data_IF_830988977801
#
_entry.id   IF_830988977801
#
_cell.length_a   1.000
_cell.length_b   1.000
_cell.length_c   1.000
_cell.angle_alpha   90.00
_cell.angle_beta   90.00
_cell.angle_gamma   90.00
#
_symmetry.space_group_name_H-M   'P 1'
#
loop_
_entity.id
_entity.type
_entity.pdbx_description
1 polymer ?
#
# COMPACT_ATOMS: atom_id res chain seq x y z
N UNK A 1 6.52 12.22 16.82
CA UNK A 1 5.48 10.92 16.56
C UNK A 1 4.84 10.99 15.68
N UNK A 2 4.90 10.26 14.69
CA UNK A 2 3.58 10.53 13.60
C UNK A 2 2.48 10.27 13.66
N UNK A 3 1.30 11.00 13.48
CA UNK A 3 0.22 11.59 13.40
C UNK A 3 -0.79 10.17 13.93
N UNK A 4 -0.82 8.99 13.35
CA UNK A 4 -1.22 7.94 13.01
C UNK A 4 -0.40 6.70 14.33
N UNK A 5 0.35 7.40 15.03
CA UNK A 5 0.89 6.48 16.52
C UNK A 5 0.27 7.28 17.40
N UNK A 6 -0.04 6.54 18.27
CA UNK A 6 -0.07 6.99 19.81
C UNK A 6 0.97 8.11 20.19
N UNK A 7 0.66 9.00 20.91
CA UNK A 7 2.04 9.43 21.42
C UNK A 7 2.10 9.27 22.58
N UNK A 8 2.71 8.37 23.57
CA UNK A 8 2.66 7.98 24.57
C UNK A 8 4.23 7.52 24.86
N UNK A 9 4.46 7.44 26.48
CA UNK A 9 5.52 7.12 26.33
C UNK A 9 6.44 5.73 25.76
N UNK A 10 5.22 4.47 25.69
CA UNK A 10 5.92 3.40 25.53
C UNK A 10 5.95 3.56 23.99
N UNK A 11 4.90 4.27 23.12
CA UNK A 11 5.50 4.47 21.64
C UNK A 11 6.25 5.18 21.47
N UNK A 12 6.79 6.20 21.88
CA UNK A 12 8.25 6.56 22.47
C UNK A 12 9.23 6.15 21.70
N UNK A 13 9.40 5.26 23.41
CA UNK A 13 10.16 4.06 23.07
C UNK A 13 10.73 3.32 22.38
N UNK A 14 9.67 2.90 21.65
CA UNK A 14 9.39 1.67 20.52
C UNK A 14 10.19 2.60 19.38
N UNK A 15 9.93 3.51 19.06
CA UNK A 15 9.94 4.67 18.18
C UNK A 15 11.90 4.95 18.55
N UNK A 16 12.05 5.29 19.23
CA UNK A 16 13.83 5.34 19.98
C UNK A 16 14.31 4.35 19.36
N UNK A 17 14.27 3.00 19.43
CA UNK A 17 14.66 1.99 19.49
C UNK A 17 14.62 1.69 17.69
N UNK A 18 13.55 2.03 17.20
CA UNK A 18 13.28 1.53 15.59
C UNK A 18 14.52 2.51 14.85
N UNK A 19 14.77 3.79 15.78
CA UNK A 19 15.72 4.36 14.82
C UNK A 19 16.41 4.07 14.84
N UNK A 20 17.26 3.76 16.18
CA UNK A 20 18.47 3.22 16.26
C UNK A 20 18.42 1.95 14.97
N UNK A 21 17.62 1.02 15.12
CA UNK A 21 17.94 0.07 14.18
C UNK A 21 18.04 0.78 12.13
N UNK A 22 17.36 1.58 12.18
CA UNK A 22 17.19 2.33 11.15
C UNK A 22 18.77 2.71 11.00
N UNK A 23 18.96 3.38 11.52
CA UNK A 23 20.62 3.69 11.47
C UNK A 23 21.55 2.61 11.21
N UNK A 24 21.52 1.70 11.55
CA UNK A 24 22.32 0.17 11.85
C UNK A 24 21.88 -0.29 9.93
N UNK A 25 20.55 -0.43 9.25
CA UNK A 25 20.17 -0.59 8.07
C UNK A 25 21.12 0.84 7.39
N UNK A 26 21.06 1.89 7.57
CA UNK A 26 21.50 3.09 6.48
C UNK A 26 23.41 2.46 6.54
N UNK A 27 23.28 2.32 7.47
CA UNK A 27 25.04 2.18 7.40
C UNK A 27 25.15 0.45 6.69
N UNK A 28 24.69 0.22 6.63
CA UNK A 28 24.65 -1.18 5.75
C UNK A 28 24.08 -0.79 4.76
N UNK A 29 23.76 -0.41 3.61
CA UNK A 29 23.50 0.48 2.54
C UNK A 29 25.01 1.14 2.27
N UNK A 30 25.26 2.04 3.21
CA UNK A 30 26.35 2.57 2.74
C UNK A 30 27.48 1.61 2.51
N UNK A 31 28.02 0.16 3.36
CA UNK A 31 28.83 -0.72 3.16
C UNK A 31 28.40 -1.42 1.72
N UNK A 32 27.23 -1.80 1.44
CA UNK A 32 27.34 -2.49 0.08
C UNK A 32 27.63 -1.59 -0.96
N UNK A 33 27.59 -0.26 -1.11
CA UNK A 33 27.59 0.51 -1.86
C UNK A 33 29.29 0.77 -1.97
N UNK A 34 29.85 1.00 -0.81
CA UNK A 34 31.31 0.95 -0.49
C UNK A 34 31.94 -0.38 -1.30
N UNK A 35 31.38 -1.60 -1.55
CA UNK A 35 32.03 -3.35 -1.79
C UNK A 35 31.71 -2.76 -3.45
N UNK A 36 30.66 -2.40 -4.08
CA UNK A 36 30.10 -2.04 -5.35
C UNK A 36 31.44 -1.06 -5.98
N UNK A 37 32.31 -0.35 -4.99
CA UNK A 37 32.97 0.79 -5.21
C UNK A 37 33.91 0.24 -5.79
N UNK A 38 34.49 -0.38 -4.48
CA UNK A 38 35.87 -1.08 -4.46
C UNK A 38 35.65 -1.89 -5.65
N UNK A 39 34.56 -2.44 -5.88
CA UNK A 39 34.81 -3.94 -7.59
C UNK A 39 34.58 -2.97 -8.30
N UNK A 40 34.99 -1.70 -8.59
CA UNK A 40 34.26 -1.14 -9.60
C UNK A 40 33.17 -1.03 -10.27
N UNK A 41 31.84 -1.84 -10.17
CA UNK A 41 30.94 -2.08 -10.59
C UNK A 41 29.63 -0.98 -9.98
N UNK A 42 30.18 -0.07 -9.36
CA UNK A 42 28.97 1.15 -8.50
C UNK A 42 28.69 1.96 -10.36
N UNK A 43 29.55 2.24 -10.91
CA UNK A 43 29.10 3.20 -12.59
C UNK A 43 28.47 2.54 -13.19
N UNK A 44 28.20 1.17 -13.40
CA UNK A 44 27.57 0.47 -14.02
C UNK A 44 26.32 -0.52 -13.68
N UNK A 45 26.09 0.51 -12.51
CA UNK A 45 24.49 -0.55 -11.70
C UNK A 45 23.59 0.89 -11.24
N UNK A 46 22.46 0.06 -11.76
CA UNK A 46 20.93 0.84 -11.09
C UNK A 46 20.92 0.31 -9.67
N UNK A 47 21.38 1.29 -9.01
CA UNK A 47 20.49 1.01 -7.57
C UNK A 47 19.08 1.42 -7.35
N UNK A 48 18.60 0.96 -6.63
CA UNK A 48 16.99 1.06 -6.00
C UNK A 48 16.95 0.43 -4.61
N UNK A 49 16.46 1.52 -3.71
CA UNK A 49 16.02 1.53 -2.28
C UNK A 49 14.86 1.67 -2.25
N UNK A 50 14.00 0.88 -1.37
CA UNK A 50 12.63 0.56 -1.25
C UNK A 50 12.59 0.07 -0.13
N UNK A 51 11.05 -0.13 0.07
CA UNK A 51 11.07 -0.92 1.58
C UNK A 51 9.57 -1.94 1.29
N UNK A 52 9.25 -2.84 1.65
CA UNK A 52 8.22 -3.76 1.25
C UNK A 52 6.43 -3.31 1.73
N UNK A 53 6.40 -2.81 2.86
CA UNK A 53 5.28 -2.05 3.44
C UNK A 53 5.76 -1.15 4.76
N UNK A 54 4.30 -0.39 5.21
CA UNK A 54 4.70 0.55 5.68
C UNK A 54 5.59 0.34 7.22
N UNK A 55 5.25 0.86 7.71
CA UNK A 55 6.01 0.35 9.54
C UNK A 55 5.06 -0.45 10.80
N UNK A 56 5.70 -1.22 11.24
CA UNK A 56 4.81 -1.94 12.53
C UNK A 56 3.85 -1.00 13.59
N UNK A 57 3.06 -0.18 13.39
CA UNK A 57 2.15 0.18 14.25
C UNK A 57 0.95 0.69 13.86
N UNK A 58 0.23 1.16 14.88
CA UNK A 58 -1.20 0.89 14.37
C UNK A 58 -1.78 1.86 13.59
N UNK A 59 -2.67 1.39 12.08
CA UNK A 59 -2.87 1.64 11.27
C UNK A 59 -1.94 1.93 10.12
N UNK A 60 -0.67 1.34 10.17
CA UNK A 60 0.69 0.96 9.48
C UNK A 60 0.42 -0.52 8.80
N UNK A 61 1.32 -1.53 8.83
CA UNK A 61 1.62 -2.27 7.94
C UNK A 61 -0.08 -3.22 8.43
N UNK A 62 0.19 -4.34 7.28
CA UNK A 62 -1.50 -4.86 7.30
C UNK A 62 -2.45 -4.14 6.75
N UNK A 63 -2.19 -2.54 6.78
CA UNK A 63 -3.53 -1.43 6.04
C UNK A 63 -2.95 -1.20 5.01
N UNK A 64 -4.03 -0.87 4.25
CA UNK A 64 -4.13 -0.23 3.23
C UNK A 64 -4.28 1.11 3.06
N UNK A 65 -4.54 1.99 4.37
CA UNK A 65 -4.24 3.45 4.88
C UNK A 65 -3.18 3.85 3.98
N UNK A 66 -2.33 5.11 3.65
CA UNK A 66 -1.14 6.19 3.06
C UNK A 66 -0.05 5.19 4.37
N UNK A 67 -0.36 4.90 5.52
CA UNK A 67 0.81 4.28 6.49
C UNK A 67 0.84 3.29 6.50
N UNK A 68 0.35 2.66 5.86
CA UNK A 68 0.51 1.08 5.37
C UNK A 68 1.15 0.99 4.23
N UNK A 69 1.26 1.72 3.13
CA UNK A 69 1.17 1.50 1.94
C UNK A 69 2.21 2.53 1.21
N UNK A 70 2.18 3.45 2.00
CA UNK A 70 3.72 4.59 1.02
C UNK A 70 5.03 4.03 1.73
N UNK A 71 5.68 3.91 0.74
CA UNK A 71 7.03 3.40 1.01
C UNK A 71 8.29 4.50 0.29
N UNK A 72 9.54 4.73 0.95
CA UNK A 72 10.07 5.23 0.21
C UNK A 72 10.91 4.67 -0.62
N UNK A 73 11.39 5.46 -1.51
CA UNK A 73 11.71 4.71 -3.16
C UNK A 73 13.14 5.82 -4.00
N UNK A 74 14.26 5.63 -4.29
CA UNK A 74 15.02 5.79 -4.49
C UNK A 74 15.62 5.30 -5.69
N UNK A 75 15.79 5.73 -6.90
CA UNK A 75 16.04 5.22 -8.31
C UNK A 75 17.48 6.07 -8.66
N UNK A 76 18.69 5.39 -8.68
CA UNK A 76 19.58 5.81 -8.99
C UNK A 76 20.65 4.95 -10.29
N UNK A 77 20.10 5.51 -11.45
CA UNK A 77 20.82 5.57 -12.97
C UNK A 77 22.52 5.95 -13.09
N UNK A 78 23.27 5.12 -13.32
CA UNK A 78 24.84 5.77 -13.63
C UNK A 78 24.30 6.69 -15.34
N UNK A 79 23.23 5.82 -15.65
CA UNK A 79 23.19 6.93 -17.17
C UNK A 79 22.90 7.75 -17.59
N UNK A 80 21.51 8.14 -16.24
CA UNK A 80 20.07 9.43 -16.36
C UNK A 80 21.05 10.06 -15.24
N UNK A 81 22.08 10.83 -15.04
CA UNK A 81 22.37 11.92 -14.44
C UNK A 81 21.24 12.96 -14.14
N UNK A 82 20.48 13.29 -15.18
CA UNK A 82 19.52 14.55 -15.02
C UNK A 82 18.71 15.31 -14.11
N UNK A 83 18.38 14.13 -13.21
CA UNK A 83 17.75 14.26 -12.36
C UNK A 83 18.40 13.66 -10.75
N UNK A 84 19.18 13.66 -10.71
CA UNK A 84 20.20 12.52 -9.33
C UNK A 84 19.50 14.32 -8.07
N UNK A 85 19.54 14.28 -7.37
CA UNK A 85 18.71 14.86 -6.07
C UNK A 85 18.01 15.71 -5.65
N UNK A 86 16.83 15.45 -7.19
CA UNK A 86 15.32 15.85 -7.17
C UNK A 86 14.45 14.80 -6.57
N UNK A 87 12.92 15.17 -5.91
CA UNK A 87 11.63 14.50 -5.46
C UNK A 87 11.26 14.71 -7.00
N UNK A 88 10.40 13.62 -6.85
CA UNK A 88 9.06 13.23 -8.04
C UNK A 88 8.19 13.26 -7.75
N UNK A 89 7.05 14.20 -8.11
CA UNK A 89 5.62 13.60 -7.28
C UNK A 89 4.72 12.57 -7.87
N UNK A 90 5.45 12.24 -9.22
CA UNK A 90 4.62 10.81 -9.85
C UNK A 90 4.24 10.34 -9.12
N UNK A 91 3.13 9.23 -9.11
CA UNK A 91 2.77 8.32 -8.36
C UNK A 91 3.02 6.97 -9.08
N UNK A 92 4.30 5.99 -8.14
CA UNK A 92 4.87 4.97 -8.55
C UNK A 92 3.97 3.89 -7.21
N UNK A 93 4.46 2.39 -8.06
CA UNK A 93 4.05 1.23 -6.89
C UNK A 93 5.63 0.35 -7.50
N UNK A 94 5.41 -0.28 -6.23
CA UNK A 94 6.86 -1.61 -6.11
C UNK A 94 6.40 -2.54 -7.23
N UNK A 95 5.62 -2.66 -8.03
CA UNK A 95 4.63 -3.10 -9.30
C UNK A 95 5.67 -2.64 -10.31
N UNK A 96 6.12 -1.45 -10.39
CA UNK A 96 6.79 -0.97 -11.11
C UNK A 96 8.31 -1.45 -11.41
N UNK A 97 8.99 -2.24 -9.90
CA UNK A 97 10.11 -2.70 -10.36
C UNK A 97 11.04 -3.90 -10.84
N UNK A 98 9.93 -4.75 -11.56
CA UNK A 98 9.90 -5.99 -12.33
C UNK A 98 9.85 -5.53 -14.03
N UNK A 99 9.12 -4.35 -14.12
CA UNK A 99 9.16 -3.59 -15.33
C UNK A 99 9.94 -2.94 -15.77
N UNK A 100 10.56 -2.23 -14.59
CA UNK A 100 11.83 -1.04 -14.74
C UNK A 100 13.31 -2.00 -14.68
N UNK A 101 13.38 -2.48 -13.99
CA UNK A 101 14.28 -3.97 -13.92
C UNK A 101 14.86 -4.73 -15.52
N UNK A 102 13.71 -4.77 -16.21
CA UNK A 102 13.45 -5.31 -17.43
C UNK A 102 14.12 -4.86 -18.35
N UNK A 103 13.23 -3.31 -18.12
CA UNK A 103 14.04 -2.51 -19.04
C UNK A 103 15.07 -2.26 -19.30
N UNK A 104 15.64 -1.86 -17.74
CA UNK A 104 17.54 -1.71 -17.56
C UNK A 104 18.02 -2.67 -18.56
N UNK A 105 17.53 -3.94 -18.65
CA UNK A 105 18.51 -4.93 -19.11
C UNK A 105 18.15 -5.17 -20.54
N UNK A 106 17.00 -4.57 -20.78
CA UNK A 106 16.28 -4.76 -22.35
C UNK A 106 15.29 -6.06 -22.60
N UNK A 107 15.38 -6.66 -21.74
CA UNK A 107 14.50 -7.62 -21.52
C UNK A 107 13.02 -7.87 -22.09
N UNK A 108 12.68 -8.61 -22.77
CA UNK A 108 11.13 -8.50 -23.05
C UNK A 108 10.29 -9.22 -22.19
N UNK A 109 9.02 -8.80 -21.76
CA UNK A 109 8.45 -9.65 -21.19
C UNK A 109 7.74 -10.88 -21.49
N UNK A 110 7.75 -12.04 -21.22
CA UNK A 110 7.30 -13.05 -22.25
C UNK A 110 5.47 -13.16 -22.57
N UNK A 111 5.51 -13.72 -23.13
CA UNK A 111 3.52 -13.89 -23.59
C UNK A 111 3.76 -15.63 -23.26
N UNK A 112 2.98 -15.51 -21.93
CA UNK A 112 2.67 -16.64 -21.21
C UNK A 112 1.28 -16.39 -20.12
N UNK A 113 0.44 -17.98 -20.04
CA UNK A 113 -0.50 -17.72 -19.38
C UNK A 113 -0.37 -18.57 -18.28
N UNK A 114 -0.89 -18.79 -17.02
CA UNK A 114 -0.72 -19.18 -15.91
C UNK A 114 -1.78 -20.26 -16.02
N UNK A 115 -3.26 -19.87 -16.21
CA UNK A 115 -4.19 -20.67 -16.22
C UNK A 115 -4.97 -20.57 -17.52
N UNK A 116 -5.79 -21.47 -18.23
CA UNK A 116 -6.17 -21.30 -19.58
C UNK A 116 -5.20 -20.38 -20.66
N UNK A 117 -6.19 -19.20 -21.01
CA UNK A 117 -5.59 -18.86 -22.23
C UNK A 117 -5.47 -17.32 -21.54
N UNK A 118 -5.58 -16.80 -20.45
CA UNK A 118 -5.58 -15.44 -20.05
C UNK A 118 -4.30 -15.43 -20.02
N UNK A 119 -3.81 -14.21 -20.51
CA UNK A 119 -2.34 -14.02 -20.98
C UNK A 119 -1.72 -13.04 -19.34
N UNK A 120 -1.18 -13.48 -18.98
CA UNK A 120 0.02 -12.56 -18.14
C UNK A 120 0.29 -10.98 -18.66
N UNK A 121 -0.03 -9.91 -17.99
CA UNK A 121 0.22 -8.35 -18.53
C UNK A 121 0.57 -7.90 -16.92
N UNK A 122 1.69 -7.35 -17.22
CA UNK A 122 2.07 -6.44 -15.89
C UNK A 122 1.25 -5.06 -16.04
N UNK A 123 0.78 -4.56 -15.00
CA UNK A 123 0.04 -3.18 -15.09
C UNK A 123 1.09 -2.40 -14.42
N UNK A 124 2.06 -2.28 -14.05
CA UNK A 124 3.44 -1.68 -13.77
C UNK A 124 3.89 -0.92 -14.96
N UNK A 125 4.73 -0.46 -14.99
CA UNK A 125 5.59 0.58 -16.05
C UNK A 125 7.23 0.40 -15.61
N UNK A 126 7.88 0.40 -16.94
CA UNK A 126 9.52 1.36 -16.21
C UNK A 126 9.28 2.55 -15.73
N UNK A 127 10.40 2.68 -14.45
CA UNK A 127 10.84 4.16 -14.00
C UNK A 127 11.69 5.13 -14.51
N UNK A 128 12.47 4.33 -15.58
CA UNK A 128 13.52 4.76 -16.20
C UNK A 128 13.23 5.87 -17.05
N UNK A 129 11.77 6.85 -17.45
CA UNK A 129 11.46 7.71 -18.25
C UNK A 129 11.40 8.75 -17.20
N UNK A 130 11.41 8.54 -15.71
CA UNK A 130 11.05 9.23 -14.79
C UNK A 130 12.52 9.83 -14.45
N UNK A 131 13.43 9.11 -14.54
CA UNK A 131 14.93 9.85 -14.64
C UNK A 131 15.61 10.76 -15.55
N UNK A 132 14.91 10.89 -16.42
CA UNK A 132 14.90 12.24 -17.01
C UNK A 132 14.35 13.26 -17.56
N UNK A 133 12.42 12.79 -17.34
CA UNK A 133 11.54 13.94 -17.00
C UNK A 133 10.63 13.43 -16.22
N UNK A 134 10.00 14.59 -15.60
CA UNK A 134 8.94 14.30 -14.63
C UNK A 134 7.88 13.58 -15.32
N UNK A 135 6.84 12.89 -14.73
CA UNK A 135 6.03 11.94 -15.55
C UNK A 135 4.67 12.35 -14.73
N UNK A 136 3.65 12.64 -15.97
CA UNK A 136 2.74 12.53 -15.50
C UNK A 136 1.45 11.75 -14.35
N UNK A 137 2.05 10.42 -13.99
CA UNK A 137 1.81 9.26 -13.56
C UNK A 137 0.90 9.61 -11.63
N UNK A 138 -0.27 9.29 -11.89
CA UNK A 138 -1.11 10.10 -10.95
C UNK A 138 -2.01 8.73 -10.25
N UNK A 139 -1.83 7.15 -10.52
CA UNK A 139 -2.29 6.19 -9.96
C UNK A 139 -1.87 5.44 -9.46
N UNK A 140 -1.87 4.64 -8.69
CA UNK A 140 -1.32 3.50 -7.69
C UNK A 140 -2.72 2.49 -7.21
N UNK A 141 -2.48 1.24 -7.19
CA UNK A 141 -3.49 0.13 -6.93
C UNK A 141 -2.96 -0.65 -5.94
N UNK A 142 -3.38 -1.43 -4.48
CA UNK A 142 -2.78 -2.18 -3.55
C UNK A 142 -3.99 -3.05 -3.47
N UNK A 143 -4.26 -4.29 -3.09
CA UNK A 143 -4.31 -5.54 -2.73
C UNK A 143 -4.25 -6.20 -1.82
N UNK A 144 -4.69 -6.44 -0.69
CA UNK A 144 -4.68 -7.44 0.18
C UNK A 144 -5.50 -8.90 0.54
N UNK A 145 -5.31 -9.90 0.72
CA UNK A 145 -6.74 -10.98 1.25
C UNK A 145 -6.02 -11.77 2.46
N UNK A 146 -5.17 -12.11 2.71
CA UNK A 146 -4.55 -12.77 3.93
C UNK A 146 -3.19 -11.51 4.71
N UNK A 147 -3.18 -11.79 6.02
CA UNK A 147 -1.45 -11.73 6.19
C UNK A 147 -1.12 -13.05 7.02
N UNK A 148 -1.20 -12.99 8.21
CA UNK A 148 -1.53 -14.42 8.69
C UNK A 148 -2.64 -15.08 7.80
N UNK A 149 -2.67 -16.85 8.11
CA UNK A 149 -3.71 -17.38 7.55
C UNK A 149 -4.86 -16.85 8.41
N UNK A 150 -4.91 -16.87 9.64
CA UNK A 150 -5.86 -16.59 10.10
C UNK A 150 -6.74 -15.61 9.90
N UNK A 151 -6.04 -14.63 9.47
CA UNK A 151 -6.07 -13.10 9.02
C UNK A 151 -7.02 -12.87 7.77
N UNK A 152 -8.02 -13.44 7.91
CA UNK A 152 -9.12 -12.92 6.59
C UNK A 152 -9.59 -11.59 6.71
N UNK A 153 -9.16 -10.51 6.18
CA UNK A 153 -9.82 -9.61 5.99
C UNK A 153 -9.49 -8.47 4.38
N UNK A 154 -9.79 -8.96 3.51
CA UNK A 154 -9.29 -8.57 2.00
C UNK A 154 -9.61 -7.60 2.05
N UNK A 155 -8.74 -6.56 1.18
CA UNK A 155 -8.81 -5.64 0.98
C UNK A 155 -8.69 -4.75 -0.52
N UNK A 156 -8.99 -4.21 -1.05
CA UNK A 156 -8.76 -3.70 -2.11
C UNK A 156 -8.48 -2.01 -2.29
N UNK A 157 -7.72 -1.42 -2.60
CA UNK A 157 -7.68 0.22 -3.09
C UNK A 157 -7.00 0.70 -4.22
N UNK A 158 -7.98 1.73 -4.37
CA UNK A 158 -7.24 2.81 -5.39
C UNK A 158 -6.58 3.73 -4.73
N UNK A 159 -5.51 4.36 -5.31
CA UNK A 159 -5.23 6.03 -4.93
C UNK A 159 -4.79 7.29 -6.60
N UNK A 160 -5.97 8.17 -6.48
CA UNK A 160 -5.72 8.64 -7.75
C UNK A 160 -5.08 10.01 -7.30
N UNK A 161 -4.39 10.62 -7.13
CA UNK A 161 -3.70 12.16 -6.45
C UNK A 161 -3.83 11.96 -5.26
N UNK A 162 -4.35 13.08 -4.69
CA UNK A 162 -5.09 12.94 -3.19
C UNK A 162 -6.33 11.64 -2.80
N UNK A 163 -7.05 11.32 -3.87
CA UNK A 163 -8.23 10.86 -3.19
C UNK A 163 -7.54 9.34 -3.17
N UNK A 164 -7.96 8.49 -1.84
CA UNK A 164 -7.69 7.26 -1.92
C UNK A 164 -9.04 6.62 -1.77
N UNK A 165 -9.54 5.77 -2.34
CA UNK A 165 -10.52 4.06 -1.92
C UNK A 165 -10.02 3.18 -1.70
N UNK A 166 -10.79 3.14 -0.52
CA UNK A 166 -10.25 1.25 0.40
C UNK A 166 -11.57 0.86 0.34
N UNK A 167 -11.66 -0.24 -0.39
CA UNK A 167 -12.68 -1.36 -0.16
C UNK A 167 -12.39 -2.55 0.81
N UNK A 168 -12.92 -2.36 1.92
CA UNK A 168 -13.16 -3.55 2.86
C UNK A 168 -14.66 -4.63 2.50
N UNK A 169 -13.96 -5.75 1.95
CA UNK A 169 -14.51 -7.05 1.75
C UNK A 169 -15.44 -7.08 2.79
N UNK A 170 -14.58 -7.32 3.70
CA UNK A 170 -15.18 -8.81 5.39
C UNK A 170 -15.14 -7.27 6.21
N UNK A 171 -16.03 -6.14 5.84
CA UNK A 171 -16.14 -5.22 6.80
C UNK A 171 -16.98 -5.17 8.05
N UNK A 172 -17.89 -6.33 7.94
CA UNK A 172 -18.88 -6.70 9.17
C UNK A 172 -17.98 -7.08 10.59
N UNK A 173 -17.09 -8.07 9.87
CA UNK A 173 -16.38 -8.73 10.91
C UNK A 173 -14.79 -7.43 11.46
N UNK A 174 -14.62 -7.97 12.82
CA UNK A 174 -13.58 -6.77 13.57
C UNK A 174 -12.14 -7.34 12.72
N UNK A 175 -11.61 -6.33 12.09
CA UNK A 175 -9.80 -6.07 11.56
C UNK A 175 -8.93 -7.14 12.24
N UNK A 176 -8.64 -7.90 11.50
CA UNK A 176 -7.61 -8.76 12.68
C UNK A 176 -6.10 -8.04 12.71
N UNK A 177 -5.56 -8.73 14.18
CA UNK A 177 -3.95 -7.97 14.14
C UNK A 177 -3.24 -8.93 14.75
N UNK A 178 -2.26 -9.37 14.06
CA UNK A 178 -1.12 -10.52 13.67
C UNK A 178 -0.39 -10.05 15.12
N UNK A 179 0.13 -11.25 15.64
CA UNK A 179 1.00 -11.91 16.33
C UNK A 179 2.13 -12.08 17.15
N UNK A 180 3.03 -10.90 16.11
CA UNK A 180 3.93 -9.54 16.49
C UNK A 180 3.56 -8.62 16.55
N UNK A 181 2.47 -7.93 16.07
CA UNK A 181 2.14 -6.55 16.47
C UNK A 181 1.44 -6.72 18.02
N UNK A 182 0.76 -7.90 18.14
CA UNK A 182 -0.36 -7.68 19.22
C UNK A 182 0.74 -7.51 20.68
N UNK A 183 1.67 -8.30 21.01
CA UNK A 183 3.12 -8.04 21.79
C UNK A 183 3.68 -6.59 21.74
N UNK A 184 3.43 -5.54 20.74
CA UNK A 184 4.56 -4.51 21.04
C UNK A 184 4.06 -3.58 21.74
N UNK A 185 5.02 -2.68 22.52
CA UNK A 185 4.92 -2.03 23.64
C UNK A 185 3.57 -1.00 23.11
N UNK A 186 3.87 -0.41 22.31
CA UNK A 186 2.85 0.58 21.69
C UNK A 186 1.51 -0.36 21.21
N UNK A 187 0.87 -1.72 20.83
CA UNK A 187 -0.05 -1.75 21.04
C UNK A 187 -0.58 -2.33 22.52
N UNK A 188 0.36 -2.52 23.17
CA UNK A 188 -0.27 -3.10 24.43
C UNK A 188 -0.74 -1.97 25.46
N UNK A 189 0.11 -0.68 25.53
CA UNK A 189 -0.14 0.55 25.91
C UNK A 189 -1.12 0.92 25.34
N UNK A 190 -1.74 1.27 23.98
CA UNK A 190 -2.78 1.40 23.46
C UNK A 190 -4.70 0.28 23.62
N UNK A 191 -4.21 -0.97 23.84
CA UNK A 191 -5.56 -1.77 24.54
C UNK A 191 -5.34 -1.52 26.12
N UNK A 192 -4.51 -1.09 26.91
CA UNK A 192 -4.73 -1.03 28.21
C UNK A 192 -5.08 0.18 28.62
N UNK A 193 -5.04 1.17 28.13
CA UNK A 193 -5.63 2.60 27.71
C UNK A 193 -6.92 2.50 27.35
N UNK A 194 -7.19 2.02 26.43
CA UNK A 194 -8.44 1.59 26.44
C UNK A 194 -9.50 0.98 26.94
N UNK A 195 -8.78 -0.62 27.41
CA UNK A 195 -9.62 -1.26 28.63
C UNK A 195 -9.60 -0.54 30.00
N UNK A 196 -8.55 0.56 30.29
CA UNK A 196 -8.98 1.27 31.67
C UNK A 196 -9.72 2.64 31.72
N UNK A 197 -9.95 3.05 30.25
CA UNK A 197 -11.18 4.40 29.79
C UNK A 197 -10.17 5.42 29.72
N UNK A 198 -9.06 5.40 29.86
CA UNK A 198 -7.96 6.38 29.88
C UNK A 198 -7.73 7.26 28.31
N UNK A 199 -7.18 8.43 28.53
CA UNK A 199 -6.73 8.77 27.17
C UNK A 199 -5.56 7.98 26.48
N UNK A 200 -6.13 7.60 25.27
CA UNK A 200 -5.23 6.76 24.35
C UNK A 200 -3.98 7.49 23.26
N UNK A 201 -4.61 9.16 23.69
CA UNK A 201 -3.52 9.99 23.03
C UNK A 201 -3.45 9.54 21.77
N UNK A 202 -4.70 8.53 20.25
CA UNK A 202 -4.25 8.16 19.21
C UNK A 202 -5.61 8.87 18.53
N UNK A 203 -5.22 9.00 17.07
CA UNK A 203 -6.27 9.69 16.22
C UNK A 203 -7.43 8.71 15.90
N UNK A 204 -7.31 7.66 16.46
CA UNK A 204 -8.63 6.92 16.62
C UNK A 204 -9.47 6.33 17.52
N UNK A 205 -10.16 5.49 17.91
CA UNK A 205 -10.23 3.90 18.94
C UNK A 205 -9.98 3.03 18.16
N UNK A 206 -9.70 2.01 19.15
CA UNK A 206 -9.57 0.75 19.39
C UNK A 206 -11.29 0.28 17.99
N UNK A 207 -12.47 0.62 18.48
CA UNK A 207 -13.39 -0.07 17.93
C UNK A 207 -13.80 0.53 16.08
N UNK A 208 -12.85 1.91 15.86
CA UNK A 208 -13.06 2.75 14.64
C UNK A 208 -11.94 1.76 14.19
N UNK A 209 -11.08 1.10 14.66
CA UNK A 209 -9.71 0.27 13.79
C UNK A 209 -10.47 -1.30 13.71
N UNK A 210 -10.89 -1.40 14.55
CA UNK A 210 -11.67 -2.67 14.44
C UNK A 210 -12.80 -2.96 13.28
N UNK A 211 -13.79 -1.92 13.31
CA UNK A 211 -15.17 -2.09 13.08
C UNK A 211 -14.97 -1.09 11.84
N UNK A 212 -14.57 -1.52 10.39
CA UNK A 212 -14.44 0.10 9.91
C UNK A 212 -15.85 -0.32 8.55
N UNK A 213 -16.16 0.67 8.00
CA UNK A 213 -16.83 0.83 6.60
C UNK A 213 -16.53 -0.07 5.50
N UNK A 214 -17.69 -0.66 4.82
CA UNK A 214 -17.39 -1.15 3.63
C UNK A 214 -16.63 -0.62 2.44
N UNK A 215 -16.62 0.88 2.63
CA UNK A 215 -16.35 1.71 1.60
C UNK A 215 -15.87 2.80 1.76
N UNK A 216 -14.19 3.20 2.32
CA UNK A 216 -13.70 4.38 2.84
C UNK A 216 -12.80 5.13 1.60
N UNK A 217 -13.57 6.52 1.53
CA UNK A 217 -13.06 7.25 0.87
C UNK A 217 -12.22 8.92 1.39
N UNK A 218 -11.30 9.15 1.04
CA UNK A 218 -10.07 10.20 1.72
C UNK A 218 -10.27 10.98 0.99
N UNK A 219 -9.82 12.38 1.03
CA UNK A 219 -9.20 13.77 0.69
C UNK A 219 -7.80 13.83 0.78
N UNK A 220 -6.10 12.66 1.44
CA UNK A 220 -5.39 13.72 1.58
C UNK A 220 -4.62 14.55 1.49
N UNK A 221 -5.02 15.75 1.10
CA UNK A 221 -4.91 16.85 0.40
C UNK A 221 -5.46 17.97 1.73
N UNK A 222 -6.44 17.48 2.17
CA UNK A 222 -7.46 17.85 3.53
C UNK A 222 -7.86 17.33 4.50
N UNK A 223 -7.18 15.86 4.41
CA UNK A 223 -7.26 15.24 6.04
C UNK A 223 -6.16 13.91 5.53
N UNK A 224 -5.19 14.69 5.72
CA UNK A 224 -3.83 13.73 5.87
C UNK A 224 -3.48 12.48 6.59
N UNK A 225 -4.56 12.47 7.52
CA UNK A 225 -4.65 10.93 8.76
C UNK A 225 -5.74 10.29 7.89
N UNK A 226 -6.61 10.30 7.33
CA UNK A 226 -7.62 9.88 6.86
C UNK A 226 -8.67 8.83 7.57
N UNK A 227 -8.95 10.22 8.55
CA UNK A 227 -9.87 10.45 9.58
C UNK A 227 -11.28 10.65 9.55
N UNK A 228 -11.88 11.26 8.09
CA UNK A 228 -12.77 11.56 8.02
C UNK A 228 -13.51 10.95 6.42
N UNK A 229 -14.15 9.54 6.47
CA UNK A 229 -14.68 9.07 5.45
C UNK A 229 -15.64 9.88 4.79
N UNK A 230 -15.33 10.14 3.06
CA UNK A 230 -16.03 10.74 2.51
C UNK A 230 -17.27 10.21 1.89
N UNK A 231 -17.46 8.52 1.97
CA UNK A 231 -17.87 7.61 0.82
C UNK A 231 -19.55 7.63 1.21
N UNK A 232 -19.74 8.18 1.67
CA UNK A 232 -20.75 8.71 1.63
C UNK A 232 -21.99 9.77 1.72
N UNK A 233 -20.90 10.68 1.08
CA UNK A 233 -20.79 12.07 0.72
C UNK A 233 -21.53 12.81 -0.48
N UNK A 234 -22.95 13.00 -1.05
CA UNK A 234 -22.92 12.93 -2.03
C UNK A 234 -22.07 13.86 -2.41
N UNK A 235 -21.65 14.84 -2.14
CA UNK A 235 -20.65 16.05 -2.86
C UNK A 235 -19.57 15.32 -3.80
N UNK A 236 -19.01 13.83 -2.73
CA UNK A 236 -17.93 12.79 -3.87
C UNK A 236 -18.46 11.55 -4.24
N UNK A 237 -19.66 11.96 -4.56
CA UNK A 237 -20.26 10.85 -5.40
C UNK A 237 -20.04 10.15 -6.60
N UNK A 238 -19.40 11.62 -7.77
CA UNK A 238 -18.67 11.24 -8.59
C UNK A 238 -17.25 10.90 -9.05
N UNK A 239 -16.46 10.95 -7.49
CA UNK A 239 -14.94 10.60 -7.31
C UNK A 239 -15.42 9.24 -7.17
N UNK A 240 -16.27 9.11 -6.06
CA UNK A 240 -16.65 7.39 -5.42
C UNK A 240 -16.54 6.55 -6.67
N UNK A 241 -17.73 7.07 -7.78
CA UNK A 241 -17.42 6.22 -8.40
C UNK A 241 -17.19 5.93 -9.66
N UNK A 242 -15.92 6.71 -10.22
CA UNK A 242 -15.20 7.20 -10.88
C UNK A 242 -13.31 6.03 -10.30
N UNK A 243 -13.30 6.41 -9.10
CA UNK A 243 -12.11 5.33 -8.31
C UNK A 243 -13.30 4.12 -8.64
N UNK A 244 -14.29 4.03 -8.13
CA UNK A 244 -14.42 2.63 -7.48
C UNK A 244 -14.39 1.86 -9.24
N UNK A 245 -14.84 2.42 -10.24
CA UNK A 245 -14.89 1.99 -11.86
C UNK A 245 -13.61 1.86 -12.03
N UNK A 246 -12.54 2.41 -11.80
CA UNK A 246 -10.68 2.00 -12.37
C UNK A 246 -10.68 1.05 -11.23
N UNK A 247 -10.59 1.20 -9.63
CA UNK A 247 -10.48 -0.16 -8.99
C UNK A 247 -10.90 -1.90 -9.39
N UNK A 248 -12.26 -1.81 -9.97
CA UNK A 248 -12.78 -3.08 -10.57
C UNK A 248 -12.28 -2.95 -11.63
N UNK A 249 -11.90 -2.22 -12.88
CA UNK A 249 -11.25 -2.24 -14.30
C UNK A 249 -10.16 -3.38 -13.78
N UNK A 250 -9.24 -2.33 -12.98
CA UNK A 250 -8.18 -3.09 -12.51
C UNK A 250 -7.88 -4.72 -12.05
N UNK A 251 -9.07 -4.87 -10.84
CA UNK A 251 -9.22 -6.31 -10.78
C UNK A 251 -9.44 -7.28 -11.80
N UNK A 252 -10.21 -6.53 -12.47
CA UNK A 252 -10.34 -7.57 -13.85
C UNK A 252 -9.34 -7.65 -14.62
N UNK A 253 -8.64 -6.58 -15.13
CA UNK A 253 -7.52 -6.90 -15.69
C UNK A 253 -6.10 -7.83 -15.09
N UNK A 254 -6.65 -7.92 -13.89
CA UNK A 254 -5.54 -8.53 -13.29
C UNK A 254 -6.09 -9.97 -12.55
N UNK A 255 -7.62 -10.42 -13.05
CA UNK A 255 -7.18 -11.65 -12.43
C UNK A 255 -7.96 -12.00 -11.03
N UNK A 256 -7.96 -11.03 -10.25
CA UNK A 256 -8.81 -11.17 -9.64
C UNK A 256 -9.40 -12.11 -8.91
N UNK A 257 -9.42 -13.05 -7.85
CA UNK A 257 -10.17 -14.02 -7.77
C UNK A 257 -11.56 -13.56 -6.76
N UNK A 258 -11.31 -12.38 -6.13
CA UNK A 258 -12.80 -11.47 -5.06
C UNK A 258 -12.84 -10.48 -5.64
N UNK A 259 -12.83 -10.31 -7.44
CA UNK A 259 -13.63 -9.14 -8.21
C UNK A 259 -15.14 -9.29 -7.90
N UNK A 260 -15.66 -10.29 -7.53
CA UNK A 260 -17.39 -10.04 -7.51
C UNK A 260 -18.04 -10.36 -5.89
N UNK A 261 -16.66 -10.39 -5.20
CA UNK A 261 -17.01 -10.48 -3.31
C UNK A 261 -17.31 -8.96 -2.82
N UNK A 262 -18.17 -8.84 -1.66
CA UNK A 262 -18.61 -9.75 -0.79
C UNK A 262 -20.14 -9.85 -1.51
N UNK A 263 -21.10 -9.54 -2.50
CA UNK A 263 -22.16 -9.41 -2.70
C UNK A 263 -22.99 -10.42 -3.87
N UNK A 264 -21.48 -10.61 -4.77
CA UNK A 264 -21.74 -11.85 -6.05
C UNK A 264 -20.68 -12.67 -5.92
N UNK A 265 -21.11 -13.68 -6.59
CA UNK A 265 -20.17 -14.80 -7.20
C UNK A 265 -20.05 -14.37 -8.55
N UNK A 266 -18.10 -15.20 -8.73
CA UNK A 266 -17.78 -14.94 -9.91
C UNK A 266 -18.45 -16.43 -11.09
N UNK A 267 -18.84 -15.78 -12.02
CA UNK A 267 -19.28 -16.72 -12.85
C UNK A 267 -19.07 -16.37 -14.42
N UNK A 268 -17.82 -16.87 -14.89
CA UNK A 268 -17.12 -16.88 -16.18
C UNK A 268 -17.91 -17.08 -17.44
N UNK A 269 -19.33 -18.15 -17.42
CA UNK A 269 -19.80 -18.39 -18.51
C UNK A 269 -20.95 -17.54 -18.35
N UNK A 270 -21.41 -16.57 -17.58
CA UNK A 270 -22.65 -15.71 -18.13
C UNK A 270 -22.14 -14.25 -18.04
N UNK A 271 -23.25 -13.88 -17.87
CA UNK A 271 -23.14 -12.58 -18.73
C UNK A 271 -24.48 -11.65 -17.43
N UNK A 272 -24.48 -10.77 -16.56
CA UNK A 272 -22.95 -10.49 -16.24
C UNK A 272 -22.43 -11.47 -15.47
N UNK A 273 -20.87 -11.47 -15.19
CA UNK A 273 -20.02 -12.52 -15.06
C UNK A 273 -20.03 -12.03 -13.08
N UNK A 274 -20.48 -11.32 -12.91
CA UNK A 274 -20.69 -11.13 -11.46
C UNK A 274 -22.05 -11.47 -11.06
N UNK A 275 -22.72 -12.19 -10.65
CA UNK A 275 -24.16 -13.14 -10.18
C UNK A 275 -24.40 -12.44 -8.73
N UNK A 276 -25.38 -12.41 -8.45
CA UNK A 276 -25.88 -11.23 -7.14
C UNK A 276 -26.12 -12.19 -6.55
N UNK A 277 -25.81 -12.15 -4.50
CA UNK A 277 -26.18 -13.30 -3.92
C UNK A 277 -27.38 -13.11 -3.35
N UNK A 278 -28.07 -11.58 -3.10
CA UNK A 278 -28.84 -11.22 -2.52
C UNK A 278 -28.48 -11.54 -0.77
N UNK A 279 -27.64 -11.20 -0.44
CA UNK A 279 -27.05 -11.67 0.78
C UNK A 279 -26.89 -10.32 1.83
N UNK A 280 -27.74 -8.79 1.97
CA UNK A 280 -27.83 -7.93 2.58
C UNK A 280 -26.74 -7.42 2.34
N UNK A 281 -25.87 -6.97 1.40
CA UNK A 281 -25.11 -6.47 0.85
C UNK A 281 -24.81 -5.57 -0.35
#
# INVERSE_FOLDING_TARGET
>A
VPAFVPDTPAARADLAAQYTTIGRMDQGIGLVLQELRRASFLNSTLVIYTSDNGIPFPGGRTNLYRSGTAQPLLLSSPEHPRRRGQVSPAFATLLDLTPTILDWFSIPYPAYSIFGTRQVRLTGKSLLPALESEQPWATAFSSQSHHEVTMYYPMRAIQHRHFRLVHNLNYKMPFPIDQDFYVSPTFQDLLNRTRAGQPTHWNKTLHQYYYRDRWELFDCSRDPAESQNLALDPRYADVFQALRAQLLKWQWDTGDPWVCAPDAVLEEKLSPQCRPLHNEL
#
